data_IF_974441033740
#
_entry.id   IF_974441033740
#
_cell.length_a   1.000
_cell.length_b   1.000
_cell.length_c   1.000
_cell.angle_alpha   90.00
_cell.angle_beta   90.00
_cell.angle_gamma   90.00
#
_symmetry.space_group_name_H-M   'P 1'
#
loop_
_entity.id
_entity.type
_entity.pdbx_description
1 polymer ?
#
# COMPACT_ATOMS: atom_id res chain seq x y z
N UNK A 1 4.74 8.96 19.99
CA UNK A 1 5.51 9.72 20.02
C UNK A 1 5.33 11.04 19.13
N UNK A 2 5.55 10.38 17.80
CA UNK A 2 4.77 11.59 16.22
C UNK A 2 3.64 12.42 16.32
N UNK A 3 2.91 11.59 16.94
CA UNK A 3 1.15 11.96 17.15
C UNK A 3 1.47 13.27 18.27
N UNK A 4 1.80 13.52 19.34
CA UNK A 4 2.46 14.25 20.03
C UNK A 4 2.77 15.66 18.89
N UNK A 5 3.84 15.35 18.06
CA UNK A 5 4.17 16.72 17.81
C UNK A 5 3.28 16.92 16.74
N UNK A 6 2.61 15.97 15.84
CA UNK A 6 1.70 16.52 15.18
C UNK A 6 0.45 17.12 15.61
N UNK A 7 0.14 16.67 16.37
CA UNK A 7 -1.19 17.70 17.42
C UNK A 7 -1.02 18.97 17.72
N UNK A 8 0.53 19.09 18.56
CA UNK A 8 0.79 20.34 19.25
C UNK A 8 1.33 21.54 17.84
N UNK A 9 1.81 20.68 16.60
CA UNK A 9 1.73 21.80 15.21
C UNK A 9 0.31 22.08 14.81
N UNK A 10 -0.55 20.97 14.88
CA UNK A 10 -1.83 21.47 14.59
C UNK A 10 -2.21 22.70 15.23
N UNK A 11 -2.29 22.22 16.67
CA UNK A 11 -2.96 23.37 17.89
C UNK A 11 -2.06 24.55 17.33
N UNK A 12 -0.58 24.65 17.05
CA UNK A 12 0.01 25.90 17.35
C UNK A 12 -0.38 26.72 16.53
N UNK A 13 -0.98 26.17 14.90
CA UNK A 13 -1.11 26.59 13.50
C UNK A 13 -2.90 27.17 13.91
N UNK A 14 -3.48 26.65 14.41
CA UNK A 14 -4.91 27.36 14.89
C UNK A 14 -4.74 28.48 15.33
N UNK A 15 -3.94 28.05 16.80
CA UNK A 15 -3.76 30.01 17.71
C UNK A 15 -3.34 30.76 16.99
N UNK A 16 -2.17 30.13 16.06
CA UNK A 16 -1.90 31.50 15.66
C UNK A 16 -2.76 31.72 14.20
N UNK A 17 -3.37 31.23 13.81
CA UNK A 17 -4.39 31.78 12.42
C UNK A 17 -5.63 32.79 13.19
N UNK A 18 -6.00 32.37 15.08
CA UNK A 18 -6.80 33.10 15.28
C UNK A 18 -6.25 34.18 15.75
N UNK A 19 -5.08 34.42 16.51
CA UNK A 19 -4.11 35.39 17.09
C UNK A 19 -4.01 36.75 15.53
N UNK A 20 -3.75 36.23 13.81
CA UNK A 20 -4.11 36.85 13.08
C UNK A 20 -4.94 37.27 12.64
N UNK A 21 -6.72 36.80 13.12
CA UNK A 21 -7.42 37.44 12.40
C UNK A 21 -8.05 36.32 11.03
N UNK A 22 -7.27 35.49 10.94
CA UNK A 22 -7.08 34.64 9.57
C UNK A 22 -7.86 33.33 9.89
N UNK A 23 -8.29 33.57 10.53
CA UNK A 23 -9.38 31.20 11.13
C UNK A 23 -9.35 30.98 9.73
N UNK A 24 -10.27 31.82 8.98
CA UNK A 24 -10.23 30.99 7.58
C UNK A 24 -9.57 30.03 6.99
N UNK A 25 -7.79 30.32 7.09
CA UNK A 25 -7.05 30.08 6.27
C UNK A 25 -6.91 27.89 7.34
N UNK A 26 -7.45 27.93 8.12
CA UNK A 26 -7.39 26.69 8.64
C UNK A 26 -8.31 25.70 8.23
N UNK A 27 -9.58 26.29 7.52
CA UNK A 27 -10.92 25.86 7.32
C UNK A 27 -10.20 25.17 5.39
N UNK A 28 -9.45 26.36 4.82
CA UNK A 28 -9.38 26.26 3.57
C UNK A 28 -8.01 25.11 3.63
N UNK A 29 -6.79 25.47 4.04
CA UNK A 29 -5.82 24.26 5.04
C UNK A 29 -6.19 23.16 4.98
N UNK A 30 -7.49 22.68 5.76
CA UNK A 30 -7.73 21.28 5.94
C UNK A 30 -8.71 20.68 4.79
N UNK A 31 -9.29 21.55 4.08
CA UNK A 31 -9.91 20.78 3.12
C UNK A 31 -8.74 20.73 1.69
N UNK A 32 -8.02 21.77 1.03
CA UNK A 32 -7.24 21.03 0.79
C UNK A 32 -6.41 19.90 0.93
N UNK A 33 -5.94 20.27 2.14
CA UNK A 33 -5.48 18.41 2.73
C UNK A 33 -6.35 17.22 2.72
N UNK A 34 -7.47 17.82 2.90
CA UNK A 34 -7.89 16.46 2.41
C UNK A 34 -8.70 16.13 1.22
N UNK A 35 -8.65 17.07 -0.07
CA UNK A 35 -8.70 16.95 -0.70
C UNK A 35 -7.27 16.33 -1.83
N UNK A 36 -6.41 16.59 -1.25
CA UNK A 36 -5.02 15.93 -1.80
C UNK A 36 -5.04 14.64 -1.08
N UNK A 37 -5.24 14.29 -0.16
CA UNK A 37 -5.37 13.20 0.49
C UNK A 37 -6.54 12.35 -0.22
N UNK A 38 -7.84 12.59 -0.52
CA UNK A 38 -8.51 11.71 -2.08
C UNK A 38 -7.96 11.24 -3.08
N UNK A 39 -6.86 12.35 -3.74
CA UNK A 39 -6.21 12.56 -4.98
C UNK A 39 -4.85 11.75 -5.11
N UNK A 40 -4.11 11.80 -4.20
CA UNK A 40 -3.43 10.48 -3.61
C UNK A 40 -3.75 9.17 -4.03
N UNK A 41 -4.89 9.25 -2.67
CA UNK A 41 -5.70 7.76 -2.16
C UNK A 41 -6.00 7.08 -3.83
N UNK A 42 -7.35 7.74 -4.50
CA UNK A 42 -7.29 7.54 -5.84
C UNK A 42 -6.33 6.68 -6.50
N UNK A 43 -4.97 7.63 -6.63
CA UNK A 43 -3.78 7.25 -7.88
C UNK A 43 -3.49 6.18 -7.20
N UNK A 44 -3.07 5.08 -6.01
CA UNK A 44 -3.10 4.24 -5.15
C UNK A 44 -3.86 3.05 -5.44
N UNK A 45 -5.23 3.50 -5.02
CA UNK A 45 -6.28 2.37 -5.78
C UNK A 45 -6.05 2.57 -7.21
N UNK A 46 -5.73 3.07 -8.23
CA UNK A 46 -5.91 2.58 -9.63
C UNK A 46 -4.90 1.86 -9.52
N UNK A 47 -3.83 1.99 -9.25
CA UNK A 47 -2.71 0.93 -9.78
C UNK A 47 -2.32 -0.37 -9.06
N UNK A 48 -3.06 -0.26 -7.80
CA UNK A 48 -3.12 -1.10 -6.54
C UNK A 48 -4.13 -2.31 -7.43
N UNK A 49 -5.40 -1.84 -7.69
CA UNK A 49 -6.73 -2.68 -8.57
C UNK A 49 -6.24 -3.25 -9.92
N UNK A 50 -5.41 -2.20 -10.49
CA UNK A 50 -4.68 -2.59 -11.93
C UNK A 50 -4.28 -4.00 -11.67
N UNK A 51 -2.95 -3.57 -10.77
CA UNK A 51 -1.90 -4.93 -10.62
C UNK A 51 -2.54 -6.25 -10.02
N UNK A 52 -3.58 -5.61 -9.01
CA UNK A 52 -4.41 -6.99 -8.63
C UNK A 52 -5.13 -7.76 -9.78
N UNK A 53 -5.96 -7.09 -10.43
CA UNK A 53 -5.99 -7.35 -12.04
C UNK A 53 -5.30 -8.20 -12.60
N UNK A 54 -4.68 -7.29 -12.99
CA UNK A 54 -3.84 -8.70 -13.50
C UNK A 54 -3.25 -9.57 -13.01
N UNK A 55 -2.96 -9.72 -12.03
CA UNK A 55 -2.67 -11.05 -10.93
C UNK A 55 -3.42 -12.06 -11.17
N UNK A 56 -5.02 -11.85 -10.90
CA UNK A 56 -6.02 -12.59 -11.10
C UNK A 56 -5.94 -13.31 -12.28
N UNK A 57 -5.71 -12.73 -12.83
CA UNK A 57 -5.61 -13.11 -14.76
C UNK A 57 -4.61 -13.94 -15.19
N UNK A 58 -3.45 -13.75 -14.05
CA UNK A 58 -2.02 -14.78 -14.50
C UNK A 58 -2.39 -16.15 -13.65
N UNK A 59 -3.35 -15.99 -12.68
CA UNK A 59 -3.28 -16.71 -11.70
C UNK A 59 -4.74 -17.77 -12.28
N UNK A 60 -5.46 -17.41 -13.16
CA UNK A 60 -6.55 -17.68 -13.49
C UNK A 60 -6.20 -18.09 -15.44
N UNK A 61 -5.28 -17.85 -15.56
CA UNK A 61 -4.27 -18.84 -16.98
C UNK A 61 -3.35 -19.56 -16.42
N UNK A 62 -3.24 -20.21 -15.20
CA UNK A 62 -2.47 -20.72 -15.05
C UNK A 62 -0.94 -20.34 -14.72
N UNK A 63 -0.77 -19.49 -15.45
CA UNK A 63 1.03 -18.45 -15.45
C UNK A 63 1.40 -18.81 -14.18
N UNK A 64 1.08 -18.28 -13.03
CA UNK A 64 1.19 -18.51 -11.36
C UNK A 64 2.02 -19.74 -11.21
N UNK A 65 1.18 -20.87 -11.96
CA UNK A 65 1.39 -22.25 -11.25
C UNK A 65 2.32 -22.74 -11.74
N UNK A 66 2.88 -22.65 -13.76
CA UNK A 66 3.84 -22.42 -13.94
C UNK A 66 5.18 -21.93 -13.70
N UNK A 67 4.82 -20.65 -13.46
CA UNK A 67 6.07 -20.37 -12.25
C UNK A 67 6.52 -20.93 -10.98
N UNK A 68 5.66 -21.25 -10.55
CA UNK A 68 5.99 -21.77 -9.02
C UNK A 68 6.67 -23.17 -9.27
N UNK A 69 6.10 -23.93 -10.74
CA UNK A 69 6.59 -25.37 -11.11
C UNK A 69 7.79 -25.46 -11.62
N UNK A 70 8.39 -24.17 -12.15
CA UNK A 70 9.79 -23.78 -12.46
C UNK A 70 10.68 -23.52 -11.60
N UNK A 71 10.10 -22.91 -10.48
CA UNK A 71 10.72 -22.23 -9.27
C UNK A 71 10.63 -23.01 -8.05
N UNK A 72 10.23 -24.69 -8.39
CA UNK A 72 10.26 -25.59 -7.20
C UNK A 72 11.87 -26.10 -7.13
N UNK A 73 12.54 -26.19 -7.50
CA UNK A 73 13.83 -27.04 -7.26
C UNK A 73 14.96 -25.69 -6.07
N UNK A 74 14.10 -24.48 -6.49
CA UNK A 74 15.05 -23.75 -5.59
C UNK A 74 14.03 -23.25 -4.19
N UNK A 75 12.60 -23.15 -4.34
CA UNK A 75 12.10 -23.30 -3.12
C UNK A 75 12.25 -24.45 -2.29
N UNK A 76 11.83 -25.80 -2.91
CA UNK A 76 12.30 -26.59 -2.16
C UNK A 76 13.66 -27.17 -1.27
N UNK A 77 15.08 -26.45 -1.94
CA UNK A 77 15.69 -26.06 -1.19
C UNK A 77 16.47 -25.06 -0.09
N UNK A 78 15.53 -23.96 0.35
CA UNK A 78 15.24 -22.70 0.63
C UNK A 78 14.40 -23.26 1.80
N UNK A 79 12.81 -23.65 1.48
CA UNK A 79 12.31 -23.81 2.36
C UNK A 79 11.67 -25.30 2.61
N UNK A 80 12.48 -26.19 2.78
CA UNK A 80 12.41 -27.93 3.06
C UNK A 80 11.05 -28.38 4.01
N UNK A 81 10.78 -27.45 4.37
CA UNK A 81 9.48 -27.66 5.42
C UNK A 81 7.85 -27.27 5.00
N UNK A 82 8.24 -26.92 3.79
CA UNK A 82 6.38 -26.47 3.12
C UNK A 82 6.15 -27.82 2.29
N UNK A 83 4.61 -27.80 2.49
CA UNK A 83 4.02 -28.49 1.66
C UNK A 83 3.64 -28.58 0.33
N UNK A 84 3.97 -29.40 -0.92
CA UNK A 84 4.27 -29.46 -1.90
C UNK A 84 2.77 -28.77 -3.02
N UNK A 85 1.80 -28.79 -2.26
CA UNK A 85 0.36 -28.02 -3.20
C UNK A 85 0.26 -27.05 -2.27
N UNK A 86 0.78 -26.47 -0.70
CA UNK A 86 0.05 -25.37 -0.25
C UNK A 86 0.18 -23.76 -1.53
N UNK A 87 -0.31 -23.49 -1.22
CA UNK A 87 -0.95 -22.03 -2.35
C UNK A 87 0.02 -21.15 -1.93
N UNK A 88 1.00 -21.15 -0.62
CA UNK A 88 1.75 -20.01 -0.36
C UNK A 88 3.25 -20.30 -0.95
N UNK A 89 3.63 -21.45 -1.65
CA UNK A 89 4.52 -21.80 -2.49
C UNK A 89 4.58 -20.53 -3.95
N UNK A 90 3.09 -19.96 -4.18
CA UNK A 90 2.49 -19.12 -5.09
C UNK A 90 3.16 -18.09 -4.89
N UNK A 91 2.78 -17.46 -3.17
CA UNK A 91 2.71 -16.33 -2.69
C UNK A 91 4.61 -15.91 -2.59
N UNK A 92 5.35 -16.73 -2.00
CA UNK A 92 6.26 -16.88 -1.70
C UNK A 92 7.35 -16.76 -2.98
N UNK A 93 6.98 -17.19 -4.22
CA UNK A 93 7.57 -17.20 -5.70
C UNK A 93 7.20 -15.62 -6.20
N UNK A 94 6.03 -14.89 -5.93
CA UNK A 94 5.71 -14.22 -6.29
C UNK A 94 6.96 -13.12 -5.52
N UNK A 95 6.54 -12.95 -4.46
CA UNK A 95 7.60 -12.01 -3.40
C UNK A 95 8.71 -12.37 -4.15
N UNK A 96 9.73 -13.01 -4.43
CA UNK A 96 10.68 -13.47 -4.87
C UNK A 96 10.84 -13.22 -6.29
N UNK A 97 10.22 -12.52 -7.15
CA UNK A 97 10.05 -12.10 -8.51
C UNK A 97 9.85 -10.78 -8.80
N UNK A 98 8.95 -10.08 -7.71
CA UNK A 98 8.70 -8.64 -7.00
C UNK A 98 10.69 -8.20 -6.38
#
# INVERSE_FOLDING_TARGET
MVNYVWLAMVLLGIVAAAANGHIEVVTTAALEGAQTAVKTSFSLIAIITFWLGVMKLAEAAGMVRALANLARPLTRFLFPGVPRDHPAIGAIVMNLAA
#
